data_IF_489135951978
#
_entry.id   IF_489135951978
#
_cell.length_a   1.000
_cell.length_b   1.000
_cell.length_c   1.000
_cell.angle_alpha   90.00
_cell.angle_beta   90.00
_cell.angle_gamma   90.00
#
_symmetry.space_group_name_H-M   'P 1'
#
loop_
_entity.id
_entity.type
_entity.pdbx_description
1 polymer ?
#
# COMPACT_ATOMS: atom_id res chain seq x y z
N UNK A 1 72.89 20.63 26.54
CA UNK A 1 72.18 20.65 28.38
C UNK A 1 70.53 20.76 27.60
N UNK A 2 69.77 19.88 26.88
CA UNK A 2 68.46 19.39 27.62
C UNK A 2 67.76 20.11 27.35
N UNK A 3 66.49 20.31 26.88
CA UNK A 3 65.61 19.17 26.37
C UNK A 3 64.02 19.65 25.05
N UNK A 4 64.21 18.44 24.83
CA UNK A 4 62.54 18.43 23.83
C UNK A 4 61.66 18.48 24.55
N UNK A 5 60.53 19.25 23.71
CA UNK A 5 58.88 18.87 23.73
C UNK A 5 58.27 19.17 22.62
N UNK A 6 57.71 18.33 21.87
CA UNK A 6 56.82 16.99 21.28
C UNK A 6 55.44 17.90 20.84
N UNK A 7 55.15 17.31 19.27
CA UNK A 7 54.04 17.52 18.43
C UNK A 7 52.68 17.58 19.47
N UNK A 8 52.21 18.70 18.99
CA UNK A 8 50.51 18.34 18.73
C UNK A 8 50.18 18.58 17.31
N UNK A 9 49.88 17.10 17.08
CA UNK A 9 49.27 17.04 15.44
C UNK A 9 47.93 17.22 15.45
N UNK A 10 47.46 18.10 15.40
CA UNK A 10 45.88 18.61 15.01
C UNK A 10 44.87 17.36 14.00
N UNK A 11 44.13 16.31 14.79
CA UNK A 11 43.37 15.95 13.84
C UNK A 11 41.68 16.55 13.20
N UNK A 12 42.02 17.42 12.46
CA UNK A 12 41.08 17.67 12.12
C UNK A 12 39.99 16.84 11.31
N UNK A 13 39.01 16.75 11.99
CA UNK A 13 38.09 15.10 11.54
C UNK A 13 36.98 16.44 10.75
N UNK A 14 36.92 16.02 9.61
CA UNK A 14 35.70 16.80 8.51
C UNK A 14 34.72 15.81 7.97
N UNK A 15 33.73 15.98 9.11
CA UNK A 15 32.46 15.57 9.14
C UNK A 15 31.70 15.86 7.33
N UNK A 16 31.91 15.45 6.93
CA UNK A 16 30.71 15.43 5.19
C UNK A 16 29.78 14.85 5.77
N UNK A 17 28.76 16.32 5.68
CA UNK A 17 27.50 16.31 5.75
C UNK A 17 26.47 15.46 4.28
N UNK A 18 26.32 14.55 4.07
CA UNK A 18 25.41 13.46 2.95
C UNK A 18 24.20 14.31 3.51
N UNK A 19 23.92 15.22 2.46
CA UNK A 19 22.57 15.35 2.18
C UNK A 19 21.47 14.23 1.92
N UNK A 20 20.48 14.29 2.28
CA UNK A 20 19.50 12.91 2.32
C UNK A 20 19.12 13.56 0.39
N UNK A 21 19.02 12.35 -0.32
CA UNK A 21 18.63 12.64 -1.90
C UNK A 21 16.98 12.30 -1.55
N UNK A 22 16.04 13.32 -1.70
CA UNK A 22 14.53 13.32 -1.75
C UNK A 22 14.13 12.59 -3.19
N UNK A 23 14.11 11.56 -3.09
CA UNK A 23 13.07 10.72 -4.18
C UNK A 23 11.69 11.43 -4.31
N UNK A 24 11.35 12.05 -5.18
CA UNK A 24 10.44 12.46 -5.48
C UNK A 24 9.25 11.27 -6.14
N UNK A 25 8.08 10.61 -5.65
CA UNK A 25 7.08 9.68 -5.95
C UNK A 25 6.60 9.93 -6.78
N UNK A 26 6.88 10.83 -8.07
CA UNK A 26 6.54 11.23 -9.18
C UNK A 26 5.85 9.79 -10.11
N UNK A 27 4.85 9.34 -9.11
CA UNK A 27 4.49 8.20 -10.27
C UNK A 27 3.09 8.78 -11.53
N UNK A 28 2.79 8.53 -12.62
CA UNK A 28 2.15 8.61 -13.00
C UNK A 28 0.79 8.21 -12.50
N UNK A 29 -0.18 8.85 -12.49
CA UNK A 29 -1.71 8.63 -12.43
C UNK A 29 -2.00 7.65 -13.32
N UNK A 30 -1.38 6.35 -13.42
CA UNK A 30 -2.05 4.95 -14.17
C UNK A 30 -3.11 4.79 -13.89
N UNK A 31 -4.62 5.17 -14.71
CA UNK A 31 -5.85 4.96 -14.42
C UNK A 31 -6.24 3.60 -14.41
N UNK A 32 -6.25 2.93 -13.15
CA UNK A 32 -6.03 0.98 -13.16
C UNK A 32 -7.82 1.30 -13.09
N UNK A 33 -8.34 -0.14 -14.42
CA UNK A 33 -9.22 -0.30 -13.88
C UNK A 33 -9.80 -1.66 -12.75
N UNK A 34 -10.54 -1.43 -11.80
CA UNK A 34 -10.48 -2.43 -10.81
C UNK A 34 -12.04 -3.08 -11.03
N UNK A 35 -12.14 -4.31 -11.29
CA UNK A 35 -13.57 -4.73 -11.22
C UNK A 35 -13.74 -5.33 -10.04
N UNK A 36 -14.55 -4.76 -9.38
CA UNK A 36 -14.95 -5.20 -7.46
C UNK A 36 -16.23 -6.65 -7.84
N UNK A 37 -15.08 -7.57 -7.86
CA UNK A 37 -16.45 -8.93 -8.29
C UNK A 37 -16.71 -10.09 -7.11
N UNK A 38 -17.33 -9.76 -6.45
CA UNK A 38 -17.83 -11.07 -5.48
C UNK A 38 -19.13 -11.95 -5.85
N UNK A 39 -18.60 -13.26 -5.61
CA UNK A 39 -19.24 -14.17 -5.45
C UNK A 39 -20.52 -13.67 -4.52
N UNK A 40 -21.70 -13.98 -4.58
CA UNK A 40 -22.59 -13.74 -4.18
C UNK A 40 -23.86 -14.90 -3.64
N UNK A 41 -23.69 -15.31 -2.52
CA UNK A 41 -25.11 -16.01 -2.24
C UNK A 41 -26.61 -15.19 -2.97
N UNK A 42 -27.53 -16.79 -2.60
CA UNK A 42 -29.04 -16.15 -2.87
C UNK A 42 -29.48 -15.28 -1.69
N UNK A 43 -29.11 -15.10 -0.91
CA UNK A 43 -28.88 -14.75 0.49
C UNK A 43 -28.49 -13.19 1.01
N UNK A 44 -28.87 -12.32 1.44
CA UNK A 44 -28.37 -10.77 2.58
C UNK A 44 -26.78 -11.61 3.16
N UNK A 45 -27.01 -12.41 4.06
CA UNK A 45 -26.24 -12.99 4.62
C UNK A 45 -24.77 -13.54 3.81
N UNK A 46 -23.85 -13.02 4.22
CA UNK A 46 -22.46 -12.99 3.62
C UNK A 46 -21.44 -14.36 3.76
N UNK A 47 -22.54 -15.48 4.38
CA UNK A 47 -21.45 -16.49 4.72
C UNK A 47 -20.96 -17.07 3.69
N UNK A 48 -21.51 -17.61 2.24
CA UNK A 48 -21.09 -18.27 0.93
C UNK A 48 -20.19 -16.89 0.09
N UNK A 49 -20.41 -15.54 0.62
CA UNK A 49 -20.06 -14.31 -0.14
C UNK A 49 -18.37 -14.39 0.08
N UNK A 50 -17.45 -14.41 -1.49
CA UNK A 50 -16.01 -14.63 -1.44
C UNK A 50 -15.55 -13.68 -2.49
N UNK A 51 -14.18 -13.38 -3.05
CA UNK A 51 -14.19 -12.20 -3.72
C UNK A 51 -13.42 -13.30 -4.82
N UNK A 52 -14.02 -12.80 -6.11
CA UNK A 52 -13.44 -13.23 -7.46
C UNK A 52 -12.06 -13.34 -7.67
N UNK A 53 -11.44 -14.29 -8.40
CA UNK A 53 -9.95 -14.23 -8.60
C UNK A 53 -9.67 -12.87 -9.93
N UNK A 54 -10.76 -12.37 -10.19
CA UNK A 54 -10.73 -11.23 -11.12
C UNK A 54 -10.43 -9.96 -10.35
N UNK A 55 -11.03 -10.03 -9.08
CA UNK A 55 -11.48 -8.85 -8.40
C UNK A 55 -9.95 -8.77 -7.37
N UNK A 56 -9.35 -9.86 -7.16
CA UNK A 56 -8.19 -9.90 -6.67
C UNK A 56 -6.83 -9.54 -7.19
N UNK A 57 -7.04 -10.28 -8.37
CA UNK A 57 -6.41 -10.17 -9.60
C UNK A 57 -5.68 -8.23 -9.98
N UNK A 58 -6.75 -7.86 -10.15
CA UNK A 58 -7.33 -6.51 -10.38
C UNK A 58 -6.22 -5.27 -9.09
N UNK A 59 -6.03 -5.76 -7.73
CA UNK A 59 -6.02 -5.20 -6.94
C UNK A 59 -4.30 -5.75 -6.89
N UNK A 60 -3.90 -6.77 -7.12
CA UNK A 60 -2.58 -6.93 -7.55
C UNK A 60 -1.87 -5.93 -8.74
N UNK A 61 -2.78 -6.23 -9.84
CA UNK A 61 -1.94 -5.24 -10.66
C UNK A 61 -2.33 -3.94 -10.53
N UNK A 62 -3.11 -3.33 -9.51
CA UNK A 62 -2.90 -1.90 -8.99
C UNK A 62 -1.90 -1.38 -8.18
N UNK A 63 -1.18 -2.63 -7.54
CA UNK A 63 0.25 -2.39 -6.43
C UNK A 63 -0.11 -3.66 -5.33
N UNK A 64 -1.01 -3.55 -4.72
CA UNK A 64 -1.03 -4.53 -3.80
C UNK A 64 -0.15 -5.88 -3.73
N UNK A 65 0.85 -6.27 -2.78
CA UNK A 65 0.89 -7.57 -2.81
C UNK A 65 -0.54 -8.51 -2.12
N UNK A 66 -0.31 -10.05 -2.83
CA UNK A 66 -1.48 -10.78 -3.05
C UNK A 66 -2.02 -11.05 -1.72
N UNK A 67 -1.79 -11.02 -0.27
CA UNK A 67 -2.08 -11.08 0.72
C UNK A 67 -2.62 -10.04 1.15
N UNK A 68 -2.53 -9.00 0.77
CA UNK A 68 -3.20 -7.94 1.19
C UNK A 68 -4.05 -7.43 0.12
N UNK A 69 -4.05 -8.27 -1.62
CA UNK A 69 -5.48 -7.56 -2.06
C UNK A 69 -6.37 -8.70 -1.77
N UNK A 70 -6.08 -9.89 -1.36
CA UNK A 70 -7.17 -10.83 -1.08
C UNK A 70 -8.00 -10.67 0.41
N UNK A 71 -7.15 -10.20 1.64
CA UNK A 71 -7.51 -9.68 2.47
C UNK A 71 -8.94 -8.24 2.36
N UNK A 72 -8.44 -7.40 1.67
CA UNK A 72 -9.39 -6.03 1.16
C UNK A 72 -10.50 -6.51 0.42
N UNK A 73 -10.33 -7.61 -0.51
CA UNK A 73 -11.42 -8.32 -1.11
C UNK A 73 -12.37 -9.23 -0.52
N UNK A 74 -11.42 -9.68 0.34
CA UNK A 74 -12.62 -10.66 1.17
C UNK A 74 -13.11 -9.31 2.09
N UNK A 75 -12.57 -8.51 3.00
CA UNK A 75 -13.18 -7.67 3.93
C UNK A 75 -14.76 -7.17 3.27
N UNK A 76 -14.61 -6.53 1.86
CA UNK A 76 -15.25 -5.95 0.85
C UNK A 76 -16.99 -7.06 0.90
N UNK A 77 -16.50 -8.08 0.55
CA UNK A 77 -17.26 -9.25 -0.01
C UNK A 77 -18.11 -9.49 1.02
N UNK A 78 -16.91 -9.66 2.08
CA UNK A 78 -17.89 -10.33 2.91
C UNK A 78 -18.85 -8.80 4.37
N UNK A 79 -19.21 -7.88 3.78
CA UNK A 79 -19.90 -6.80 3.37
C UNK A 79 -21.41 -6.63 3.59
N UNK A 80 -22.37 -7.03 4.69
CA UNK A 80 -23.27 -7.60 3.93
C UNK A 80 -24.14 -5.81 3.28
N UNK A 81 -23.72 -4.86 4.28
CA UNK A 81 -24.05 -3.92 3.90
C UNK A 81 -24.00 -2.70 2.07
N UNK A 82 -23.31 -4.32 1.10
CA UNK A 82 -23.13 -4.02 0.53
C UNK A 82 -23.68 -4.76 -1.00
N UNK A 83 -24.64 -5.37 -0.44
CA UNK A 83 -25.37 -6.25 -1.01
C UNK A 83 -25.95 -5.64 -2.22
N UNK A 84 -26.02 -5.90 -3.45
CA UNK A 84 -27.47 -5.91 -4.17
C UNK A 84 -26.84 -3.96 -4.12
N UNK A 85 -25.47 -3.52 -3.91
CA UNK A 85 -25.59 -1.77 -3.72
C UNK A 85 -24.13 -1.67 -4.23
N UNK A 86 -24.24 -1.40 -5.69
CA UNK A 86 -22.57 -1.24 -6.59
C UNK A 86 -22.01 0.02 -6.70
N UNK A 87 -22.61 1.02 -6.16
CA UNK A 87 -22.65 2.47 -5.85
C UNK A 87 -21.95 2.73 -4.97
N UNK A 88 -22.11 1.88 -3.42
CA UNK A 88 -21.77 1.69 -2.64
C UNK A 88 -20.47 0.94 -1.94
N UNK A 89 -20.67 -0.38 -3.02
CA UNK A 89 -19.11 -1.06 -3.01
C UNK A 89 -18.43 -0.19 -3.92
N UNK A 90 -18.62 0.23 -4.88
CA UNK A 90 -17.39 1.19 -5.70
C UNK A 90 -16.91 2.00 -4.77
N UNK A 91 -17.43 2.89 -3.54
CA UNK A 91 -17.35 4.23 -2.66
C UNK A 91 -16.40 3.18 -1.58
N UNK A 92 -16.68 2.12 -1.05
CA UNK A 92 -15.81 1.06 -0.42
C UNK A 92 -14.69 0.70 -1.16
N UNK A 93 -15.08 0.27 -2.21
CA UNK A 93 -13.08 -0.21 -2.30
C UNK A 93 -12.46 1.31 -2.69
N UNK A 94 -12.66 2.23 -3.12
CA UNK A 94 -12.25 3.50 -3.25
C UNK A 94 -11.82 4.55 -1.57
N UNK A 95 -12.45 3.94 -0.65
CA UNK A 95 -12.25 4.18 0.48
C UNK A 95 -11.44 3.37 1.27
N UNK A 96 -11.59 2.10 0.84
CA UNK A 96 -10.10 0.88 1.40
C UNK A 96 -8.61 1.48 0.98
N UNK A 97 -8.85 1.67 -0.55
CA UNK A 97 -7.72 2.16 -1.06
C UNK A 97 -7.27 3.44 -0.81
N UNK A 98 -7.82 3.89 -0.41
CA UNK A 98 -7.40 5.33 0.34
C UNK A 98 -7.16 5.34 1.72
N UNK A 99 -7.29 4.27 2.18
CA UNK A 99 -7.07 4.09 3.56
C UNK A 99 -5.61 3.18 3.82
N UNK A 100 -5.60 2.28 2.95
CA UNK A 100 -4.41 1.03 3.10
C UNK A 100 -3.73 1.22 1.80
N UNK A 101 -3.16 2.07 0.94
CA UNK A 101 -2.34 2.29 0.28
C UNK A 101 -1.38 1.55 -0.46
N UNK A 102 -1.40 0.86 -1.67
CA UNK A 102 -0.26 -0.28 -2.26
C UNK A 102 1.10 0.07 -1.78
N UNK A 103 2.11 -0.11 -1.39
CA UNK A 103 3.54 0.01 -1.03
C UNK A 103 4.45 -0.03 -2.16
#
# INVERSE_FOLDING_TARGET
>A
MTTTLIRALSLAAVCAAAAPAAFAAGGERQTHVINADCFRGPWAETIWDRPQGSFVTDLVAYGYDFANAEALATVICKDESLVNDPERLKARVLSEIAQMPPR
#
